data_IF_318416501011
#
_entry.id   IF_318416501011
#
_cell.length_a   1.000
_cell.length_b   1.000
_cell.length_c   1.000
_cell.angle_alpha   90.00
_cell.angle_beta   90.00
_cell.angle_gamma   90.00
#
_symmetry.space_group_name_H-M   'P 1'
#
loop_
_entity.id
_entity.type
_entity.pdbx_description
1 polymer ?
#
# COMPACT_ATOMS: atom_id res chain seq x y z
N UNK A 1 -9.56 -9.22 30.24
CA UNK A 1 -8.79 -9.27 29.15
C UNK A 1 -8.67 -7.49 28.34
N UNK A 2 -7.53 -7.47 27.83
CA UNK A 2 -6.76 -6.37 27.50
C UNK A 2 -7.32 -6.42 25.51
N UNK A 3 -8.21 -5.43 25.73
CA UNK A 3 -8.94 -5.55 24.07
C UNK A 3 -8.09 -4.55 23.20
N UNK A 4 -6.55 -4.55 23.60
CA UNK A 4 -5.14 -3.83 22.45
C UNK A 4 -5.81 -3.81 21.26
N UNK A 5 -5.92 -2.73 20.95
CA UNK A 5 -6.60 -2.44 19.05
C UNK A 5 -5.75 -2.81 18.55
N UNK A 6 -5.63 -3.55 17.76
CA UNK A 6 -4.78 -4.32 16.65
C UNK A 6 -4.00 -3.13 16.10
N UNK A 7 -2.32 -3.36 16.35
CA UNK A 7 -1.67 -2.08 15.94
C UNK A 7 -1.39 -2.85 14.27
N UNK A 8 -1.77 -1.58 13.54
CA UNK A 8 -1.45 -1.39 11.78
C UNK A 8 -0.54 -0.17 11.49
N UNK A 9 0.60 -1.24 10.60
CA UNK A 9 1.26 -0.30 10.31
C UNK A 9 1.00 -0.47 8.66
N UNK A 10 0.99 0.92 7.95
CA UNK A 10 0.65 1.62 6.94
C UNK A 10 1.89 1.63 5.88
N UNK A 11 2.28 0.87 4.80
CA UNK A 11 3.51 1.26 4.01
C UNK A 11 2.32 1.81 2.61
N UNK A 12 2.77 3.26 2.43
CA UNK A 12 2.41 3.73 0.86
C UNK A 12 3.45 3.41 -0.16
N UNK A 13 3.38 3.23 -1.57
CA UNK A 13 3.95 2.90 -2.37
C UNK A 13 3.77 2.75 -3.26
N UNK A 14 4.24 3.88 -4.60
CA UNK A 14 3.89 4.23 -6.05
C UNK A 14 3.61 3.20 -6.66
N UNK A 15 4.22 2.31 -6.39
CA UNK A 15 4.41 1.33 -7.89
C UNK A 15 5.05 -0.24 -7.12
N UNK A 16 3.93 -1.45 -7.36
CA UNK A 16 4.35 -2.86 -7.21
C UNK A 16 5.83 -3.27 -8.37
N UNK A 17 6.76 -2.99 -7.76
CA UNK A 17 8.32 -3.68 -8.29
C UNK A 17 8.27 -4.68 -7.80
N UNK A 18 8.50 -5.77 -8.56
CA UNK A 18 8.50 -7.14 -8.91
C UNK A 18 9.39 -7.42 -7.26
N UNK A 19 10.59 -7.13 -6.75
CA UNK A 19 10.71 -7.10 -5.50
C UNK A 19 10.17 -6.94 -4.29
N UNK A 20 8.92 -5.77 -4.61
CA UNK A 20 8.59 -5.13 -3.68
C UNK A 20 7.49 -6.85 -2.91
N UNK A 21 6.56 -7.17 -3.80
CA UNK A 21 6.00 -8.44 -2.80
C UNK A 21 6.93 -9.45 -2.08
N UNK A 22 8.09 -10.07 -2.45
CA UNK A 22 8.57 -11.01 -1.68
C UNK A 22 9.24 -10.17 -0.33
N UNK A 23 9.84 -8.75 -0.94
CA UNK A 23 9.79 -7.69 0.60
C UNK A 23 8.77 -7.64 1.58
N UNK A 24 8.06 -6.72 1.11
CA UNK A 24 6.22 -6.96 2.40
C UNK A 24 5.73 -8.04 2.49
N UNK A 25 6.33 -9.33 1.83
CA UNK A 25 5.91 -10.87 2.82
C UNK A 25 7.05 -11.00 3.62
N UNK A 26 8.11 -10.71 3.54
CA UNK A 26 8.96 -10.91 4.46
C UNK A 26 8.58 -9.64 6.03
N UNK A 27 8.69 -8.29 5.54
CA UNK A 27 8.00 -7.39 6.78
C UNK A 27 6.73 -7.81 7.22
N UNK A 28 5.22 -8.48 6.39
CA UNK A 28 4.24 -9.04 7.38
C UNK A 28 4.78 -10.16 7.97
N UNK A 29 5.60 -10.97 7.95
CA UNK A 29 5.88 -11.91 8.63
C UNK A 29 6.60 -11.69 9.85
N UNK A 30 7.95 -10.53 9.75
CA UNK A 30 8.37 -9.99 10.84
C UNK A 30 7.44 -9.42 11.76
N UNK A 31 6.28 -8.26 11.23
CA UNK A 31 5.62 -7.81 12.06
C UNK A 31 4.37 -8.59 12.59
N UNK A 32 4.29 -9.73 12.48
CA UNK A 32 3.09 -10.53 12.82
C UNK A 32 3.82 -11.00 13.76
N UNK A 33 4.84 -11.63 13.76
CA UNK A 33 5.42 -11.94 14.87
C UNK A 33 5.52 -11.21 16.18
N UNK A 34 5.57 -10.26 16.08
CA UNK A 34 5.26 -8.54 16.67
C UNK A 34 4.13 -8.27 17.10
N UNK A 35 3.06 -9.26 16.61
CA UNK A 35 1.48 -8.87 17.16
C UNK A 35 1.01 -7.25 16.30
N UNK A 36 1.70 -7.23 14.82
CA UNK A 36 1.23 -5.73 14.17
C UNK A 36 1.04 -6.26 13.02
N UNK A 37 -0.08 -5.91 12.47
CA UNK A 37 -0.14 -6.25 11.21
C UNK A 37 -0.04 -5.23 9.62
N UNK A 38 0.59 -6.14 8.62
CA UNK A 38 1.40 -4.97 7.41
C UNK A 38 -0.29 -4.66 6.73
N UNK A 39 -0.57 -3.23 6.23
CA UNK A 39 -1.69 -3.20 5.26
C UNK A 39 -0.36 -2.42 4.43
N UNK A 40 -0.41 -2.78 2.84
CA UNK A 40 0.18 -1.75 1.67
C UNK A 40 -0.54 -1.32 1.06
N UNK A 41 -0.87 0.51 0.78
CA UNK A 41 -1.27 1.31 -0.40
C UNK A 41 -0.48 1.54 -1.22
N UNK A 42 -0.88 0.60 -2.44
CA UNK A 42 -0.26 0.93 -3.71
C UNK A 42 -0.89 1.95 -4.79
N UNK A 43 -0.43 3.12 -4.57
CA UNK A 43 -0.91 4.53 -4.46
C UNK A 43 -0.90 4.50 -6.42
N UNK A 44 -0.20 3.53 -7.03
CA UNK A 44 -0.88 3.65 -8.97
C UNK A 44 -0.77 2.49 -9.34
N UNK A 45 -1.79 2.14 -9.83
CA UNK A 45 -1.75 0.90 -10.74
C UNK A 45 -0.19 0.59 -11.48
N UNK A 46 0.17 1.69 -11.69
CA UNK A 46 1.48 1.00 -12.63
C UNK A 46 1.51 2.38 -13.65
N UNK A 47 2.77 2.90 -14.28
CA UNK A 47 2.68 3.87 -15.27
C UNK A 47 2.42 2.81 -16.45
N UNK A 48 1.42 3.18 -17.09
CA UNK A 48 1.05 2.44 -18.48
C UNK A 48 1.85 2.01 -19.33
N UNK A 49 3.72 2.46 -18.75
CA UNK A 49 4.81 1.69 -19.72
C UNK A 49 5.29 0.53 -19.23
N UNK A 50 4.85 0.15 -18.39
CA UNK A 50 5.03 -1.30 -17.72
C UNK A 50 4.23 -2.39 -17.94
N UNK A 51 4.45 -3.42 -18.52
CA UNK A 51 3.69 -4.68 -19.22
C UNK A 51 3.89 -5.68 -18.02
N UNK A 52 4.41 -5.26 -16.70
CA UNK A 52 4.86 -6.16 -15.27
C UNK A 52 3.01 -6.32 -15.14
N UNK A 53 2.46 -7.71 -15.33
CA UNK A 53 1.46 -8.23 -14.51
C UNK A 53 1.81 -8.30 -13.59
N UNK A 54 1.14 -8.00 -12.34
CA UNK A 54 1.97 -7.86 -10.54
C UNK A 54 0.85 -8.96 -10.56
N UNK A 55 1.55 -9.90 -10.04
CA UNK A 55 0.71 -11.33 -9.46
C UNK A 55 0.50 -11.23 -8.18
N UNK A 56 -0.63 -10.33 -7.66
CA UNK A 56 -1.21 -9.96 -6.59
C UNK A 56 -1.57 -10.77 -5.57
N UNK A 57 -1.96 -12.78 -6.50
CA UNK A 57 -1.69 -13.61 -5.77
C UNK A 57 -0.80 -13.92 -4.37
N UNK A 58 0.46 -13.76 -4.92
CA UNK A 58 1.76 -13.57 -4.61
C UNK A 58 1.89 -13.18 -3.22
N UNK A 59 1.25 -11.83 -2.65
CA UNK A 59 1.02 -10.85 -1.62
C UNK A 59 -0.01 -11.55 0.08
N UNK A 60 1.18 -12.16 0.84
CA UNK A 60 0.98 -12.37 1.95
C UNK A 60 0.43 -11.60 3.07
N UNK A 61 0.18 -10.13 2.81
CA UNK A 61 0.47 -9.23 3.34
C UNK A 61 -1.40 -8.33 2.80
N UNK A 62 -2.02 -7.67 3.63
CA UNK A 62 -3.28 -6.60 3.12
C UNK A 62 -2.95 -5.52 2.41
N UNK A 63 -3.71 -5.77 1.22
CA UNK A 63 -3.31 -4.66 0.50
C UNK A 63 -4.61 -3.64 -0.60
N UNK A 64 -4.61 -2.54 -0.52
CA UNK A 64 -5.27 -1.87 -1.21
C UNK A 64 -4.54 -0.76 -2.57
N UNK A 65 -5.06 -1.12 -3.59
CA UNK A 65 -4.55 -0.32 -4.75
C UNK A 65 -5.69 1.01 -4.98
N UNK A 66 -4.90 2.03 -5.46
CA UNK A 66 -5.63 3.21 -5.24
C UNK A 66 -5.98 3.21 -7.00
N UNK A 67 -7.50 3.02 -7.28
CA UNK A 67 -7.78 2.90 -8.61
C UNK A 67 -7.05 4.45 -8.84
N UNK A 68 -7.14 4.92 -10.54
CA UNK A 68 -7.19 5.83 -11.00
C UNK A 68 -8.51 5.81 -11.39
N UNK A 69 -9.38 7.44 -11.18
CA UNK A 69 -10.76 7.77 -12.12
C UNK A 69 -10.06 7.15 -13.49
N UNK A 70 -10.83 7.01 -14.69
CA UNK A 70 -10.60 6.61 -15.98
C UNK A 70 -10.29 7.57 -16.72
N UNK A 71 -10.27 9.16 -16.44
CA UNK A 71 -10.38 10.21 -16.67
C UNK A 71 -9.69 11.33 -15.39
N UNK A 72 -8.60 10.62 -14.50
CA UNK A 72 -7.84 11.38 -13.77
C UNK A 72 -6.67 11.91 -14.53
N UNK A 73 -6.20 13.26 -14.15
CA UNK A 73 -5.28 13.63 -14.49
C UNK A 73 -3.82 12.74 -14.07
N UNK A 74 -2.52 13.18 -14.57
CA UNK A 74 -1.54 12.27 -14.23
C UNK A 74 -1.53 12.53 -12.61
N UNK A 75 -1.22 11.77 -11.68
CA UNK A 75 -0.66 11.80 -10.36
C UNK A 75 0.14 13.55 -9.94
N UNK A 76 1.12 13.13 -11.23
CA UNK A 76 2.12 13.95 -11.02
C UNK A 76 1.75 15.69 -11.73
N UNK A 77 2.07 16.92 -10.92
CA UNK A 77 2.11 17.88 -11.17
C UNK A 77 2.83 18.79 -10.88
N UNK A 78 3.50 19.36 -11.84
CA UNK A 78 4.38 20.20 -10.55
C UNK A 78 5.60 19.95 -9.67
N UNK A 79 6.00 18.34 -10.15
CA UNK A 79 6.83 17.93 -9.34
C UNK A 79 5.89 17.14 -8.12
N UNK A 80 4.75 17.54 -7.97
CA UNK A 80 4.54 16.93 -7.15
C UNK A 80 3.31 15.61 -7.21
N UNK A 81 3.30 14.55 -6.35
CA UNK A 81 2.43 13.53 -6.87
C UNK A 81 1.08 13.78 -5.44
N UNK A 82 0.19 13.30 -6.65
CA UNK A 82 -1.42 13.84 -5.90
C UNK A 82 -2.34 12.28 -6.00
N UNK A 83 -2.26 11.71 -5.00
CA UNK A 83 -2.96 10.70 -4.74
C UNK A 83 -4.24 10.72 -3.89
N UNK A 84 -5.64 11.17 -5.56
CA UNK A 84 -7.02 10.40 -4.93
C UNK A 84 -7.10 9.60 -3.96
N UNK A 85 -8.36 9.92 -2.93
CA UNK A 85 -7.95 8.77 -2.06
C UNK A 85 -7.24 8.18 -0.82
N UNK A 86 -6.05 8.31 -1.19
CA UNK A 86 -4.91 7.81 0.07
C UNK A 86 -5.42 8.56 1.24
N UNK A 87 -5.76 9.49 1.36
CA UNK A 87 -6.19 10.33 2.82
C UNK A 87 -7.32 9.56 3.27
N UNK A 88 -8.67 9.29 2.46
CA UNK A 88 -9.40 8.52 3.05
C UNK A 88 -9.34 6.90 3.40
N UNK A 89 -8.39 6.50 2.47
CA UNK A 89 -8.04 4.78 2.58
C UNK A 89 -7.37 4.79 4.19
N UNK A 90 -5.97 6.19 4.46
CA UNK A 90 -5.89 5.77 5.91
C UNK A 90 -6.14 5.89 6.91
N UNK A 91 -7.73 7.15 6.95
CA UNK A 91 -8.24 7.42 7.77
C UNK A 91 -9.25 5.75 7.69
N UNK A 92 -9.54 4.85 6.42
CA UNK A 92 -10.04 4.11 7.26
C UNK A 92 -9.58 2.80 7.86
N UNK A 93 -8.36 2.34 7.78
CA UNK A 93 -7.41 1.92 8.11
C UNK A 93 -7.19 2.05 9.37
N UNK A 94 -6.85 3.20 10.07
CA UNK A 94 -6.71 4.04 11.20
C UNK A 94 -5.17 3.53 11.78
N UNK A 95 -3.72 3.68 10.78
CA UNK A 95 -2.95 2.71 11.45
C UNK A 95 -2.16 3.95 12.58
N UNK A 96 -1.59 3.07 12.86
CA UNK A 96 -0.48 3.63 14.30
C UNK A 96 1.05 4.01 13.53
N UNK A 97 1.18 4.04 12.80
CA UNK A 97 2.38 4.90 11.89
C UNK A 97 1.97 4.23 10.66
N UNK A 98 2.26 5.54 9.66
CA UNK A 98 2.95 5.62 8.04
C UNK A 98 4.25 5.48 7.38
N UNK A 99 4.48 4.68 6.19
CA UNK A 99 6.56 4.56 5.68
C UNK A 99 5.58 4.71 4.31
N UNK A 100 6.43 5.83 3.97
CA UNK A 100 6.30 5.99 2.77
C UNK A 100 7.47 5.76 1.75
#
# INVERSE_FOLDING_TARGET
MDVRKSRTVVVVTNIPNHYRIPLFNTLNQQLAEEGVQLHVIFASEGYESRRNVIDLDQCHFSHTILRKKENARSPFKDGVFFYPGLLKEIRRINPQKIIV
#
